data_IF_272821905975
#
_entry.id   IF_272821905975
#
_cell.length_a   1.000
_cell.length_b   1.000
_cell.length_c   1.000
_cell.angle_alpha   90.00
_cell.angle_beta   90.00
_cell.angle_gamma   90.00
#
_symmetry.space_group_name_H-M   'P 1'
#
loop_
_entity.id
_entity.type
_entity.pdbx_description
1 polymer ?
#
# COMPACT_ATOMS: atom_id res chain seq x y z
N UNK A 1 -8.46 16.03 -30.02
CA UNK A 1 -7.07 16.54 -29.26
C UNK A 1 -7.28 17.07 -27.73
N UNK A 2 -7.55 16.25 -26.89
CA UNK A 2 -7.81 16.64 -25.49
C UNK A 2 -6.26 16.39 -24.38
N UNK A 3 -5.66 16.72 -24.24
CA UNK A 3 -4.56 16.22 -23.11
C UNK A 3 -5.30 16.57 -21.85
N UNK A 4 -5.31 15.45 -21.04
CA UNK A 4 -5.57 15.34 -19.85
C UNK A 4 -4.47 16.03 -19.16
N UNK A 5 -3.80 17.04 -18.83
CA UNK A 5 -3.15 18.06 -18.04
C UNK A 5 -3.08 18.03 -16.80
N UNK A 6 -2.49 17.02 -16.17
CA UNK A 6 -1.97 17.24 -14.26
C UNK A 6 -1.71 18.87 -14.26
N UNK A 7 -3.05 19.70 -14.21
CA UNK A 7 -3.03 20.94 -13.83
C UNK A 7 -1.43 21.37 -12.91
N UNK A 8 -0.20 21.54 -13.69
CA UNK A 8 0.86 21.62 -12.41
C UNK A 8 0.40 23.04 -11.48
N UNK A 9 0.17 23.90 -10.37
CA UNK A 9 0.53 24.70 -9.63
C UNK A 9 2.29 24.94 -9.84
N UNK A 10 2.39 26.27 -9.90
CA UNK A 10 3.97 26.91 -9.57
C UNK A 10 4.24 26.74 -8.52
N UNK A 11 5.25 26.68 -8.11
CA UNK A 11 6.22 25.79 -6.58
C UNK A 11 5.95 27.36 -6.11
N UNK A 12 5.70 28.65 -6.19
CA UNK A 12 5.07 29.52 -5.84
C UNK A 12 3.64 29.99 -5.34
N UNK A 13 2.47 29.08 -5.78
CA UNK A 13 1.02 28.43 -5.17
C UNK A 13 -0.02 29.66 -6.23
N UNK A 14 0.98 30.04 -6.93
CA UNK A 14 0.03 30.69 -8.17
C UNK A 14 -0.70 29.76 -9.16
N UNK A 15 -2.20 29.68 -9.13
CA UNK A 15 -2.41 29.06 -10.28
C UNK A 15 -3.05 29.82 -11.77
N UNK A 16 -2.74 29.04 -12.59
CA UNK A 16 -3.81 29.66 -13.87
C UNK A 16 -5.52 29.54 -13.52
N UNK A 17 -6.30 30.39 -13.41
CA UNK A 17 -7.63 29.99 -13.31
C UNK A 17 -8.25 28.69 -14.27
N UNK A 18 -9.46 27.84 -13.74
CA UNK A 18 -10.19 27.75 -12.54
C UNK A 18 -9.79 27.26 -11.49
N UNK A 19 -8.61 26.34 -10.87
CA UNK A 19 -8.55 25.58 -9.93
C UNK A 19 -8.13 26.44 -8.98
N UNK A 20 -8.78 27.10 -7.97
CA UNK A 20 -7.88 27.37 -6.51
C UNK A 20 -7.00 26.41 -5.64
N UNK A 21 -5.78 26.41 -5.52
CA UNK A 21 -4.70 25.37 -5.15
C UNK A 21 -5.05 26.16 -3.72
N UNK A 22 -5.66 25.07 -2.82
CA UNK A 22 -5.29 25.29 -1.32
C UNK A 22 -4.23 25.79 -1.20
N UNK A 23 -3.95 26.85 -0.57
CA UNK A 23 -2.32 26.90 0.02
C UNK A 23 -1.86 25.72 0.76
N UNK A 24 -0.10 25.64 0.51
CA UNK A 24 0.43 24.35 0.76
C UNK A 24 0.43 24.67 2.78
N UNK A 25 0.20 23.67 3.21
CA UNK A 25 0.10 23.64 4.99
C UNK A 25 1.19 24.31 5.33
N UNK A 26 1.19 25.28 6.42
CA UNK A 26 2.60 25.49 6.67
C UNK A 26 3.68 24.73 7.14
N UNK A 27 4.73 24.60 7.01
CA UNK A 27 5.95 23.54 7.02
C UNK A 27 6.13 23.29 8.00
N UNK A 28 5.78 23.64 9.08
CA UNK A 28 5.43 23.15 10.68
C UNK A 28 4.73 22.07 10.77
N UNK A 29 3.17 22.35 9.99
CA UNK A 29 2.45 21.06 10.31
C UNK A 29 3.02 19.65 9.69
N UNK A 30 3.65 19.80 8.79
CA UNK A 30 4.34 18.58 7.85
C UNK A 30 5.34 17.89 8.98
N UNK A 31 6.03 18.84 9.75
CA UNK A 31 7.35 18.33 10.50
C UNK A 31 6.76 18.16 11.64
N UNK A 32 5.24 18.44 11.90
CA UNK A 32 5.21 18.20 13.38
C UNK A 32 4.24 16.64 12.96
N UNK A 33 3.91 16.35 11.74
CA UNK A 33 2.97 15.60 11.34
C UNK A 33 4.10 14.27 11.24
N UNK A 34 5.24 14.24 10.32
CA UNK A 34 6.44 13.33 10.46
C UNK A 34 6.93 13.16 12.28
N UNK A 35 6.94 13.77 13.26
CA UNK A 35 7.01 13.79 14.11
C UNK A 35 6.15 12.49 15.03
N UNK A 36 5.16 13.19 14.90
CA UNK A 36 3.82 12.06 15.23
C UNK A 36 4.00 10.61 14.52
N UNK A 37 4.67 11.06 13.59
CA UNK A 37 4.23 9.27 12.63
C UNK A 37 5.53 8.61 13.50
N UNK A 38 6.78 8.98 13.61
CA UNK A 38 7.94 8.66 14.32
C UNK A 38 7.24 7.92 15.43
N UNK A 39 6.82 9.02 16.23
CA UNK A 39 6.57 8.49 17.81
C UNK A 39 5.20 7.33 17.91
N UNK A 40 4.39 7.50 16.75
CA UNK A 40 3.68 6.15 16.76
C UNK A 40 4.53 5.24 16.17
N UNK A 41 5.26 4.93 15.21
CA UNK A 41 6.12 3.97 14.53
C UNK A 41 7.06 3.24 16.16
N UNK A 42 7.71 4.16 17.01
CA UNK A 42 7.70 4.12 18.39
C UNK A 42 7.18 2.98 19.79
N UNK A 43 6.31 3.89 19.36
CA UNK A 43 5.15 3.15 20.26
C UNK A 43 4.56 1.81 19.67
N UNK A 44 4.41 1.32 18.26
CA UNK A 44 4.69 0.13 17.98
C UNK A 44 5.48 -1.05 17.90
N UNK A 45 7.04 -0.17 18.05
CA UNK A 45 8.23 -1.12 18.54
C UNK A 45 8.36 -1.29 19.59
N UNK A 46 7.15 -0.92 20.34
CA UNK A 46 7.84 -1.02 22.05
C UNK A 46 6.80 -1.99 22.77
N UNK A 47 5.57 -2.09 21.35
CA UNK A 47 4.39 -3.22 21.77
C UNK A 47 4.76 -4.85 22.03
N UNK A 48 4.54 -5.38 23.14
CA UNK A 48 4.64 -6.72 23.21
C UNK A 48 3.31 -7.86 23.04
N UNK A 49 1.83 -6.55 23.34
CA UNK A 49 0.97 -7.96 22.80
C UNK A 49 0.19 -6.76 21.51
N UNK A 50 -1.12 -7.55 22.24
CA UNK A 50 -1.97 -7.38 20.87
C UNK A 50 -3.06 -6.09 21.47
N UNK A 51 -3.31 -5.70 22.65
CA UNK A 51 -3.78 -5.10 23.07
C UNK A 51 -3.14 -4.00 23.34
N UNK A 52 -1.75 -3.51 23.25
CA UNK A 52 -1.21 -2.51 23.23
C UNK A 52 -1.23 -2.21 21.08
N UNK A 53 -0.80 -3.13 20.52
CA UNK A 53 -1.15 -3.00 18.82
C UNK A 53 -2.18 -2.59 18.40
N UNK A 54 -3.99 -2.97 18.75
CA UNK A 54 -4.72 -2.48 18.85
C UNK A 54 -4.48 -0.62 19.51
N UNK A 55 -4.08 -0.65 19.95
CA UNK A 55 -4.03 1.14 20.81
C UNK A 55 -3.30 1.72 20.03
N UNK A 56 -1.99 1.28 19.22
CA UNK A 56 -1.34 1.92 18.20
C UNK A 56 -2.13 2.32 16.80
N UNK A 57 -3.10 0.97 16.69
CA UNK A 57 -3.81 1.42 15.64
C UNK A 57 -4.71 2.28 15.41
N UNK A 58 -5.46 2.30 16.80
CA UNK A 58 -6.38 3.24 17.14
C UNK A 58 -5.85 4.72 16.83
N UNK A 59 -4.41 4.81 17.26
CA UNK A 59 -4.01 5.99 17.58
C UNK A 59 -3.37 6.04 15.90
N UNK A 60 -3.26 5.41 14.83
CA UNK A 60 -2.98 5.84 13.67
C UNK A 60 -4.03 6.03 13.37
N UNK A 61 -5.52 5.78 13.25
CA UNK A 61 -6.31 6.86 12.72
C UNK A 61 -6.67 7.84 13.31
N UNK A 62 -6.49 8.35 14.33
CA UNK A 62 -6.71 9.98 14.82
C UNK A 62 -5.22 10.62 14.34
N UNK A 63 -4.26 9.85 14.05
CA UNK A 63 -3.07 10.51 12.89
C UNK A 63 -3.87 11.33 12.00
N UNK A 64 -4.19 10.13 11.16
CA UNK A 64 -4.80 10.29 9.59
C UNK A 64 -5.59 11.43 9.62
N UNK A 65 -6.88 11.16 10.53
CA UNK A 65 -8.08 12.56 10.50
C UNK A 65 -7.43 13.50 10.86
N UNK A 66 -6.33 13.83 12.15
CA UNK A 66 -5.46 14.92 12.54
C UNK A 66 -4.88 15.53 11.60
N UNK A 67 -4.15 14.93 10.67
CA UNK A 67 -3.09 15.32 9.26
C UNK A 67 -3.88 14.86 7.95
N UNK A 68 -4.95 14.73 7.50
CA UNK A 68 -5.46 13.99 6.22
C UNK A 68 -5.50 15.90 4.95
N UNK A 69 -4.91 16.56 5.78
CA UNK A 69 -5.32 18.20 5.12
C UNK A 69 -3.91 18.17 4.63
N UNK A 70 -2.66 17.42 5.30
CA UNK A 70 -1.50 17.85 5.54
C UNK A 70 -0.80 16.92 3.91
N UNK A 71 -0.10 17.53 3.30
CA UNK A 71 0.54 17.13 2.20
C UNK A 71 2.19 18.04 2.37
N UNK A 72 3.24 16.65 2.18
CA UNK A 72 4.29 17.18 2.35
C UNK A 72 4.72 17.42 0.50
N UNK A 73 6.02 17.45 0.96
CA UNK A 73 6.95 17.00 -0.80
C UNK A 73 7.15 15.94 -0.92
N UNK A 74 8.11 15.98 -1.94
CA UNK A 74 8.51 14.29 -2.25
C UNK A 74 9.24 13.70 -1.10
N UNK A 75 10.23 14.47 -0.69
CA UNK A 75 11.22 14.25 0.29
C UNK A 75 10.15 13.37 1.75
N UNK A 76 9.90 14.41 2.40
CA UNK A 76 8.38 14.52 2.99
C UNK A 76 7.69 13.48 3.02
N UNK A 77 7.18 13.09 1.97
CA UNK A 77 6.61 12.04 1.61
C UNK A 77 6.77 10.84 1.99
N UNK A 78 8.12 10.32 1.14
CA UNK A 78 9.14 9.01 1.62
C UNK A 78 9.60 9.04 2.75
N UNK A 79 9.65 9.75 3.74
CA UNK A 79 10.25 9.84 4.96
C UNK A 79 8.66 9.57 5.64
N UNK A 80 7.51 9.92 5.76
CA UNK A 80 6.32 9.69 5.71
C UNK A 80 6.09 7.59 5.53
N UNK A 81 6.02 7.51 4.40
CA UNK A 81 6.15 6.44 4.01
C UNK A 81 6.88 4.95 4.60
N UNK A 82 8.60 5.40 5.06
CA UNK A 82 9.21 4.88 5.66
C UNK A 82 8.89 4.52 6.85
N UNK A 83 8.63 5.70 7.73
CA UNK A 83 7.46 5.29 8.78
C UNK A 83 7.09 4.52 9.28
N UNK A 84 5.69 4.36 8.37
CA UNK A 84 4.72 4.21 8.21
C UNK A 84 4.85 2.47 7.63
N UNK A 85 6.02 2.14 6.58
CA UNK A 85 6.35 0.83 6.90
C UNK A 85 7.24 0.40 8.27
N UNK A 86 8.07 0.99 8.50
CA UNK A 86 8.76 0.96 10.07
C UNK A 86 7.50 0.61 10.99
N UNK A 87 6.71 1.11 11.47
CA UNK A 87 5.47 1.04 12.34
C UNK A 87 4.97 -0.26 12.07
N UNK A 88 4.54 -0.72 10.85
CA UNK A 88 3.91 -1.73 10.54
C UNK A 88 4.63 -3.36 10.39
N UNK A 89 5.73 -2.98 10.06
CA UNK A 89 6.67 -4.22 10.64
C UNK A 89 6.98 -4.60 12.08
N UNK A 90 6.98 -3.70 13.06
CA UNK A 90 6.82 -3.61 14.34
C UNK A 90 6.00 -3.89 14.89
N UNK A 91 4.55 -3.55 14.04
CA UNK A 91 3.14 -4.33 14.42
C UNK A 91 3.09 -5.75 14.26
N UNK A 92 3.89 -6.21 12.63
CA UNK A 92 3.58 -7.37 12.68
C UNK A 92 4.31 -8.62 13.46
N UNK A 93 5.90 -7.78 13.81
CA UNK A 93 6.76 -9.04 15.00
C UNK A 93 5.96 -8.87 16.29
N UNK A 94 5.11 -8.32 16.93
CA UNK A 94 3.77 -8.16 18.14
C UNK A 94 2.86 -9.32 17.66
N UNK A 95 2.63 -9.42 16.38
CA UNK A 95 1.63 -10.19 15.93
C UNK A 95 2.19 -12.07 15.43
N UNK A 96 3.35 -11.35 15.48
CA UNK A 96 4.01 -13.36 15.34
C UNK A 96 4.94 -13.16 16.40
N UNK A 97 5.24 -12.24 17.32
CA UNK A 97 5.68 -12.94 18.80
C UNK A 97 4.39 -13.56 19.60
N UNK A 98 3.22 -12.98 19.54
CA UNK A 98 2.02 -13.55 20.16
C UNK A 98 1.37 -14.79 20.21
N UNK A 99 2.57 -15.69 19.94
CA UNK A 99 2.25 -17.03 19.37
C UNK A 99 1.71 -17.85 20.89
N UNK A 100 0.74 -17.76 21.56
CA UNK A 100 -0.35 -18.52 22.05
C UNK A 100 -2.00 -18.50 21.54
N UNK A 101 -2.32 -19.76 21.09
CA UNK A 101 -3.58 -19.80 19.95
C UNK A 101 -4.40 -18.70 20.29
N UNK A 102 -4.42 -17.95 18.84
CA UNK A 102 -5.71 -17.88 17.96
C UNK A 102 -5.12 -17.29 16.77
N UNK A 103 -5.44 -18.75 15.81
CA UNK A 103 -5.58 -18.54 14.48
C UNK A 103 -6.71 -17.84 13.68
N UNK A 104 -6.85 -16.40 14.07
CA UNK A 104 -7.46 -15.49 13.26
C UNK A 104 -6.44 -14.27 13.24
N UNK A 105 -5.59 -14.88 12.75
CA UNK A 105 -4.80 -13.41 11.91
C UNK A 105 -5.66 -13.28 10.45
N UNK A 106 -6.73 -12.36 10.83
CA UNK A 106 -7.64 -11.71 9.82
C UNK A 106 -6.84 -11.16 9.00
N UNK A 107 -6.27 -11.92 7.71
CA UNK A 107 -5.58 -11.75 6.89
C UNK A 107 -6.02 -10.54 6.24
N UNK A 108 -5.14 -9.31 6.22
CA UNK A 108 -5.78 -7.75 5.70
C UNK A 108 -6.08 -8.46 4.14
N UNK A 109 -7.73 -8.97 4.15
CA UNK A 109 -8.29 -9.66 3.05
C UNK A 109 -8.68 -8.33 1.86
N UNK A 110 -7.27 -7.78 1.41
CA UNK A 110 -7.28 -7.43 -0.08
C UNK A 110 -8.03 -8.21 -0.74
N UNK A 111 -8.87 -9.42 -0.88
CA UNK A 111 -9.35 -10.44 -1.66
C UNK A 111 -9.84 -9.74 -2.82
N UNK A 112 -10.34 -8.38 -3.31
CA UNK A 112 -10.67 -8.54 -4.23
C UNK A 112 -10.25 -6.35 -4.47
N UNK A 113 -9.25 -6.36 -5.72
CA UNK A 113 -8.99 -4.89 -6.32
C UNK A 113 -10.39 -4.37 -7.09
N UNK A 114 -11.30 -5.25 -7.09
CA UNK A 114 -12.65 -4.56 -8.17
C UNK A 114 -12.62 -4.80 -9.71
N UNK A 115 -11.30 -5.61 -9.98
CA UNK A 115 -11.28 -5.68 -11.68
C UNK A 115 -10.52 -7.45 -11.49
N UNK A 116 -11.97 -7.90 -12.02
CA UNK A 116 -11.64 -9.45 -11.58
C UNK A 116 -10.50 -9.94 -12.44
N UNK A 117 -9.79 -9.20 -13.81
CA UNK A 117 -8.77 -9.81 -14.23
C UNK A 117 -7.08 -9.66 -13.27
N UNK A 118 -7.38 -8.77 -12.55
CA UNK A 118 -6.00 -8.21 -11.28
C UNK A 118 -6.52 -8.97 -10.32
N UNK A 119 -7.88 -9.75 -10.06
CA UNK A 119 -7.84 -10.38 -8.44
C UNK A 119 -7.38 -11.91 -9.00
N UNK A 120 -7.82 -12.12 -10.43
CA UNK A 120 -6.93 -13.26 -11.02
C UNK A 120 -5.71 -13.65 -11.09
N UNK A 121 -4.43 -12.54 -11.08
CA UNK A 121 -4.01 -12.26 -11.18
C UNK A 121 -2.60 -12.58 -9.76
N UNK A 122 -3.77 -11.88 -8.65
CA UNK A 122 -3.31 -11.60 -7.32
C UNK A 122 -3.18 -13.18 -7.26
N UNK A 123 -4.34 -14.00 -7.63
CA UNK A 123 -4.34 -15.56 -7.35
C UNK A 123 -3.57 -16.18 -7.73
N UNK A 124 -2.96 -15.92 -8.66
CA UNK A 124 -2.24 -16.42 -9.57
C UNK A 124 -0.89 -16.44 -9.01
N UNK A 125 -0.18 -15.11 -8.49
CA UNK A 125 0.59 -14.96 -7.69
C UNK A 125 1.13 -15.18 -6.56
N UNK A 126 -0.15 -15.61 -5.82
CA UNK A 126 0.19 -16.00 -4.15
C UNK A 126 0.32 -17.54 -4.50
N UNK A 127 -0.50 -18.23 -5.46
CA UNK A 127 -0.56 -19.32 -6.21
C UNK A 127 1.46 -19.60 -6.69
N UNK A 128 1.78 -19.44 -7.40
CA UNK A 128 3.21 -19.18 -7.95
C UNK A 128 3.96 -19.44 -6.69
N UNK A 129 4.19 -18.25 -5.91
CA UNK A 129 4.72 -18.18 -4.27
C UNK A 129 4.47 -19.24 -3.58
N UNK A 130 2.98 -20.40 -3.47
CA UNK A 130 3.33 -21.39 -2.56
C UNK A 130 3.79 -22.42 -3.31
N UNK A 131 4.95 -22.54 -4.38
CA UNK A 131 5.98 -23.48 -4.98
C UNK A 131 7.10 -23.65 -4.47
N UNK A 132 7.03 -24.43 -3.81
CA UNK A 132 8.74 -24.90 -3.11
C UNK A 132 10.08 -24.66 -4.28
N UNK A 133 9.45 -24.65 -5.91
CA UNK A 133 10.64 -24.48 -6.48
C UNK A 133 11.19 -23.37 -6.80
N UNK A 134 9.91 -21.79 -6.28
CA UNK A 134 10.24 -20.42 -6.50
C UNK A 134 11.81 -20.12 -5.28
N UNK A 135 12.72 -19.61 -5.68
CA UNK A 135 13.77 -19.38 -4.36
C UNK A 135 12.72 -18.12 -3.47
N UNK A 136 13.74 -18.66 -1.95
CA UNK A 136 12.50 -17.88 -1.06
C UNK A 136 12.62 -15.85 -1.07
N UNK A 137 13.95 -15.86 -1.61
CA UNK A 137 14.32 -14.43 -2.27
C UNK A 137 13.29 -14.19 -3.09
N UNK A 138 13.13 -14.82 -4.61
CA UNK A 138 11.94 -14.40 -5.54
C UNK A 138 10.89 -14.69 -4.83
N UNK A 139 10.25 -15.47 -3.86
CA UNK A 139 8.80 -15.19 -3.54
C UNK A 139 8.63 -13.89 -2.48
N UNK A 140 9.94 -13.62 -1.57
CA UNK A 140 9.68 -12.56 -0.86
C UNK A 140 9.83 -11.11 -1.90
N UNK A 141 10.51 -10.80 -3.05
CA UNK A 141 10.47 -9.70 -3.50
C UNK A 141 8.87 -9.75 -4.29
N UNK A 142 8.59 -10.67 -4.91
CA UNK A 142 7.37 -10.92 -5.48
C UNK A 142 6.26 -10.23 -4.63
N UNK A 143 6.17 -11.06 -3.29
CA UNK A 143 5.31 -10.15 -1.86
C UNK A 143 5.10 -9.08 -2.12
N UNK A 144 6.95 -8.03 -1.86
CA UNK A 144 6.59 -6.68 -2.05
C UNK A 144 6.29 -6.13 -2.84
N UNK A 145 6.35 -6.60 -4.20
CA UNK A 145 6.13 -6.06 -5.55
C UNK A 145 4.41 -6.25 -5.26
N UNK A 146 4.22 -6.97 -5.22
CA UNK A 146 2.18 -7.52 -5.13
C UNK A 146 1.98 -6.17 -4.04
N UNK A 147 1.95 -6.11 -2.69
CA UNK A 147 2.07 -5.12 -2.01
C UNK A 147 2.27 -4.14 -2.62
N UNK A 148 3.22 -3.74 -3.04
CA UNK A 148 3.39 -2.06 -3.71
C UNK A 148 2.60 -2.13 -4.61
N UNK A 149 1.77 -3.06 -5.73
CA UNK A 149 1.00 -2.85 -6.90
C UNK A 149 -0.16 -2.93 -5.72
N UNK A 150 -0.95 -3.47 -5.10
CA UNK A 150 -2.16 -3.60 -4.13
C UNK A 150 -2.20 -2.16 -3.76
N UNK A 151 -1.61 -1.57 -3.17
CA UNK A 151 -1.25 -0.71 -2.77
C UNK A 151 -1.71 0.87 -3.65
N UNK A 152 -0.73 0.78 -5.01
CA UNK A 152 -1.33 1.88 -6.24
C UNK A 152 -2.57 1.67 -6.33
N UNK A 153 -3.15 0.43 -6.72
CA UNK A 153 -4.52 -0.03 -7.24
C UNK A 153 -5.83 1.01 -6.40
N UNK A 154 -5.82 1.17 -4.83
CA UNK A 154 -6.42 1.76 -4.07
C UNK A 154 -7.68 1.55 -4.27
N UNK A 155 -8.65 2.85 -3.84
CA UNK A 155 -10.30 2.50 -4.08
C UNK A 155 -10.62 2.45 -5.75
N UNK A 156 -11.00 1.64 -6.14
CA UNK A 156 -11.04 1.33 -7.46
C UNK A 156 -12.42 1.84 -7.96
N UNK A 157 -13.17 2.54 -7.12
CA UNK A 157 -14.66 2.55 -7.46
C UNK A 157 -14.93 3.33 -7.89
N UNK A 158 -14.26 4.38 -8.10
CA UNK A 158 -14.17 6.16 -8.74
C UNK A 158 -13.37 5.75 -10.26
N UNK A 159 -13.06 5.00 -10.43
CA UNK A 159 -12.27 4.62 -12.01
C UNK A 159 -13.71 3.91 -13.03
N UNK A 160 -13.54 4.76 -14.26
CA UNK A 160 -14.01 4.76 -14.97
C UNK A 160 -13.92 3.31 -15.83
N UNK A 161 -15.40 2.59 -16.23
CA UNK A 161 -15.06 0.97 -16.50
C UNK A 161 -13.91 0.56 -17.87
N UNK A 162 -13.70 1.40 -18.27
CA UNK A 162 -13.22 0.97 -19.80
C UNK A 162 -11.84 1.08 -19.15
N UNK A 163 -11.04 2.00 -18.16
CA UNK A 163 -10.09 2.17 -17.60
C UNK A 163 -9.88 0.62 -16.91
N UNK A 164 -10.85 0.13 -15.94
CA UNK A 164 -10.77 -0.78 -15.38
C UNK A 164 -10.41 -2.32 -16.38
N UNK A 165 -11.33 -1.69 -17.60
CA UNK A 165 -11.25 -3.40 -18.38
C UNK A 165 -10.04 -3.29 -18.92
N UNK A 166 -9.29 -2.50 -19.23
CA UNK A 166 -8.14 -1.93 -19.91
C UNK A 166 -6.71 -2.66 -18.96
N UNK A 167 -7.21 -2.35 -17.62
CA UNK A 167 -6.13 -2.30 -16.50
C UNK A 167 -6.49 -4.32 -16.37
N UNK A 168 -7.29 -4.40 -16.46
CA UNK A 168 -8.30 -6.03 -16.06
C UNK A 168 -7.36 -7.07 -17.18
N UNK A 169 -7.21 -6.61 -18.56
CA UNK A 169 -6.37 -7.19 -19.79
C UNK A 169 -4.82 -7.33 -19.50
N UNK A 170 -4.86 -6.36 -19.15
CA UNK A 170 -3.33 -6.16 -18.63
C UNK A 170 -2.79 -7.12 -17.58
N UNK A 171 -3.73 -7.22 -16.32
CA UNK A 171 -3.51 -8.26 -15.61
C UNK A 171 -3.84 -10.05 -16.12
N UNK A 172 -4.56 -9.94 -16.49
CA UNK A 172 -4.92 -11.15 -17.51
C UNK A 172 -3.58 -11.86 -18.49
N UNK A 173 -2.94 -10.67 -19.24
CA UNK A 173 -1.50 -10.48 -19.76
C UNK A 173 -0.85 -10.91 -19.11
N UNK A 174 -0.53 -10.36 -17.94
CA UNK A 174 0.69 -11.02 -16.81
C UNK A 174 -0.06 -12.21 -16.06
N UNK A 175 -1.00 -12.74 -16.35
CA UNK A 175 -1.48 -13.84 -15.94
C UNK A 175 -1.06 -15.33 -16.58
N UNK A 176 -0.78 -15.29 -18.19
CA UNK A 176 -0.79 -15.68 -19.18
C UNK A 176 1.02 -15.96 -19.38
N UNK A 177 1.53 -14.93 -18.58
CA UNK A 177 3.29 -15.00 -18.89
C UNK A 177 3.66 -15.77 -17.38
N UNK A 178 3.02 -15.28 -16.35
CA UNK A 178 3.09 -16.37 -14.94
C UNK A 178 2.96 -17.49 -15.18
N UNK A 179 1.94 -18.22 -15.80
CA UNK A 179 1.58 -19.88 -16.16
C UNK A 179 2.30 -20.33 -17.62
N UNK A 180 3.18 -19.64 -17.77
CA UNK A 180 4.45 -20.02 -18.89
C UNK A 180 5.46 -19.85 -17.85
N UNK A 181 5.49 -19.39 -16.99
CA UNK A 181 6.95 -18.99 -16.05
C UNK A 181 7.05 -20.72 -14.93
N UNK A 182 5.39 -20.91 -14.56
CA UNK A 182 5.22 -21.90 -13.42
C UNK A 182 5.50 -23.59 -14.28
N UNK A 183 5.31 -23.08 -15.62
CA UNK A 183 4.81 -24.62 -16.58
C UNK A 183 6.63 -24.64 -16.81
N UNK A 184 7.12 -23.77 -16.83
CA UNK A 184 8.97 -24.04 -17.43
C UNK A 184 9.70 -24.01 -15.63
N UNK A 185 9.34 -23.83 -14.86
CA UNK A 185 9.66 -24.06 -13.67
C UNK A 185 9.21 -25.80 -12.70
N UNK A 186 8.01 -25.93 -13.57
CA UNK A 186 6.94 -27.26 -12.83
C UNK A 186 6.34 -26.99 -11.47
N UNK A 187 5.93 -25.66 -11.32
CA UNK A 187 5.15 -25.71 -10.61
C UNK A 187 3.61 -25.65 -10.74
N UNK A 188 2.61 -26.60 -9.64
CA UNK A 188 1.58 -27.03 -9.88
C UNK A 188 0.71 -25.70 -10.41
N UNK A 189 -0.26 -25.93 -11.25
CA UNK A 189 -1.34 -24.60 -11.60
C UNK A 189 -2.85 -25.65 -10.31
#
# INVERSE_FOLDING_TARGET
DGAAGTQTCAADGRSYEPCACQPAPPADRVEEALGDLAALRDSACACQDTACAEHVQRQFGDFADRYRDVHGDDDQNQRATLLAQQAMECLMNVAAGAGDDTSDAVPVAWTTTGVPGCDQYVAEVEQYLSCDKVPQAARDAARQGLDAMKQGWGDMSGVPDDVKQQAGDACLQAVDAMKQAEAAMGCPK
#
